data_IF_490985157156
#
_entry.id   IF_490985157156
#
_cell.length_a   1.000
_cell.length_b   1.000
_cell.length_c   1.000
_cell.angle_alpha   90.00
_cell.angle_beta   90.00
_cell.angle_gamma   90.00
#
_symmetry.space_group_name_H-M   'P 1'
#
loop_
_entity.id
_entity.type
_entity.pdbx_description
1 polymer ?
#
# COMPACT_ATOMS: atom_id res chain seq x y z
N UNK A 1 -25.21 25.18 -9.08
CA UNK A 1 -23.81 25.93 -7.83
C UNK A 1 -22.98 24.26 -7.63
N UNK A 2 -22.08 24.68 -8.29
CA UNK A 2 -21.13 23.94 -7.87
C UNK A 2 -20.23 24.10 -6.43
N UNK A 3 -20.34 22.91 -5.35
CA UNK A 3 -19.50 22.96 -4.28
C UNK A 3 -18.47 23.12 -4.63
N UNK A 4 -17.83 24.10 -3.54
CA UNK A 4 -16.47 24.50 -4.08
C UNK A 4 -15.39 22.81 -3.63
N UNK A 5 -14.53 23.18 -3.82
CA UNK A 5 -13.46 22.19 -4.03
C UNK A 5 -12.75 22.35 -2.34
N UNK A 6 -13.06 21.47 -1.48
CA UNK A 6 -12.42 21.93 -0.12
C UNK A 6 -11.29 20.41 0.14
N UNK A 7 -11.81 19.39 -0.19
CA UNK A 7 -11.28 18.30 0.04
C UNK A 7 -9.57 18.19 -0.76
N UNK A 8 -8.41 18.87 -0.41
CA UNK A 8 -6.98 18.75 -0.81
C UNK A 8 -6.34 17.22 -1.14
N UNK A 9 -6.64 15.94 -0.16
CA UNK A 9 -5.90 14.66 -0.01
C UNK A 9 -6.73 13.85 1.72
N UNK A 10 -6.27 12.97 1.13
CA UNK A 10 -6.41 12.04 2.28
C UNK A 10 -5.10 12.12 3.53
N UNK A 11 -5.37 12.87 4.50
CA UNK A 11 -4.71 12.86 5.66
C UNK A 11 -4.49 12.07 6.52
N UNK A 12 -5.22 10.95 6.80
CA UNK A 12 -5.27 10.10 8.01
C UNK A 12 -6.04 8.61 7.42
N UNK A 13 -5.60 7.44 7.60
CA UNK A 13 -6.73 6.20 7.88
C UNK A 13 -6.15 5.50 9.07
N UNK A 14 -7.05 4.81 9.81
CA UNK A 14 -6.95 3.91 10.93
C UNK A 14 -7.04 2.41 10.71
N UNK A 15 -6.03 1.54 11.41
CA UNK A 15 -6.37 -0.08 11.27
C UNK A 15 -6.67 -0.29 12.63
N UNK A 16 -7.69 -1.77 12.75
CA UNK A 16 -7.85 -2.19 14.05
C UNK A 16 -7.08 -3.24 14.23
N UNK A 17 -5.81 -3.58 15.09
CA UNK A 17 -4.82 -4.69 14.98
C UNK A 17 -4.91 -5.30 16.41
N UNK A 18 -5.05 -6.69 16.27
CA UNK A 18 -5.25 -7.44 17.62
C UNK A 18 -4.10 -7.49 19.05
N UNK A 19 -2.42 -7.02 17.88
CA UNK A 19 -1.19 -6.90 18.96
C UNK A 19 -0.71 -5.47 18.27
N UNK A 20 -0.69 -4.40 19.24
CA UNK A 20 0.25 -3.11 18.30
C UNK A 20 1.74 -3.32 18.58
N UNK A 21 1.93 -4.74 19.42
CA UNK A 21 3.43 -4.46 19.35
C UNK A 21 4.27 -4.92 17.86
N UNK A 22 3.47 -6.27 18.00
CA UNK A 22 3.47 -6.94 16.70
C UNK A 22 3.17 -6.19 14.96
N UNK A 23 2.47 -5.05 15.15
CA UNK A 23 2.00 -4.11 14.10
C UNK A 23 3.18 -2.94 14.08
N UNK A 24 3.35 -2.82 15.02
CA UNK A 24 4.20 -1.45 15.54
C UNK A 24 5.97 -2.14 14.76
N UNK A 25 6.00 -3.42 14.87
CA UNK A 25 7.08 -4.10 14.20
C UNK A 25 7.04 -4.25 12.89
N UNK A 26 6.18 -4.77 12.29
CA UNK A 26 5.63 -5.11 10.85
C UNK A 26 5.46 -3.26 10.14
N UNK A 27 4.44 -2.56 10.90
CA UNK A 27 4.33 -0.84 10.40
C UNK A 27 5.93 -0.49 10.55
N UNK A 28 6.42 0.19 11.41
CA UNK A 28 8.10 0.60 12.19
C UNK A 28 9.05 0.13 11.17
N UNK A 29 9.47 -1.46 11.47
CA UNK A 29 10.81 -1.77 11.45
C UNK A 29 11.21 -2.78 10.19
N UNK A 30 9.76 -2.88 9.70
CA UNK A 30 9.95 -3.93 8.44
C UNK A 30 9.61 -2.50 7.32
N UNK A 31 8.33 -1.85 7.38
CA UNK A 31 8.17 -0.97 6.36
C UNK A 31 8.62 0.09 6.60
N UNK A 32 9.41 0.38 7.51
CA UNK A 32 10.11 1.88 7.81
C UNK A 32 9.39 2.90 7.98
N UNK A 33 8.40 2.68 8.10
CA UNK A 33 7.27 3.87 8.66
C UNK A 33 7.96 4.68 10.03
N UNK A 34 7.96 6.17 10.27
CA UNK A 34 8.38 6.53 11.22
C UNK A 34 7.35 6.62 12.01
N UNK A 35 7.40 6.68 13.22
CA UNK A 35 6.41 6.68 14.12
C UNK A 35 6.34 8.53 14.77
N UNK A 36 4.59 8.64 14.83
CA UNK A 36 4.60 9.65 14.87
C UNK A 36 4.36 10.10 16.14
N UNK A 37 3.09 9.32 16.70
CA UNK A 37 3.03 9.03 18.25
C UNK A 37 2.55 7.86 18.79
N UNK A 38 2.83 7.74 20.39
CA UNK A 38 2.27 6.48 20.80
C UNK A 38 1.76 6.64 22.03
N UNK A 39 0.56 6.26 22.57
CA UNK A 39 0.02 6.27 23.73
C UNK A 39 -0.61 4.33 24.02
N UNK A 40 0.46 4.06 25.31
CA UNK A 40 0.44 3.16 25.89
C UNK A 40 -1.12 2.96 26.70
N UNK A 41 -1.79 4.00 26.78
CA UNK A 41 -3.11 4.02 28.11
C UNK A 41 -4.02 3.68 26.82
N UNK A 42 -4.14 4.35 26.25
CA UNK A 42 -5.47 3.31 24.36
C UNK A 42 -4.52 2.58 23.65
N UNK A 43 -3.80 2.16 23.90
CA UNK A 43 -2.93 1.22 23.02
C UNK A 43 -2.90 1.38 21.72
N UNK A 44 -2.55 2.47 21.47
CA UNK A 44 -2.39 3.08 20.21
C UNK A 44 -0.89 3.38 19.40
N UNK A 45 -0.43 3.57 17.97
CA UNK A 45 0.28 3.86 17.58
C UNK A 45 0.14 4.65 15.95
N UNK A 46 0.49 5.81 15.65
CA UNK A 46 0.54 6.29 14.79
C UNK A 46 2.02 6.58 13.51
N UNK A 47 2.03 6.20 12.48
CA UNK A 47 3.27 6.38 11.86
C UNK A 47 3.11 7.30 10.37
N UNK A 48 3.98 8.07 10.65
CA UNK A 48 3.90 9.32 9.28
C UNK A 48 3.95 8.06 8.01
N UNK A 49 2.90 8.47 7.30
CA UNK A 49 3.17 7.60 5.32
C UNK A 49 3.79 9.11 4.87
N UNK A 50 4.99 8.96 3.99
CA UNK A 50 5.80 9.85 3.78
C UNK A 50 6.41 11.00 4.87
N UNK A 51 6.52 11.97 4.60
CA UNK A 51 7.16 13.26 5.34
C UNK A 51 6.68 13.60 6.68
N UNK A 52 6.97 13.37 7.54
CA UNK A 52 6.69 13.83 8.86
C UNK A 52 5.32 15.46 8.72
N UNK A 53 4.04 14.92 9.35
CA UNK A 53 3.27 16.05 9.25
C UNK A 53 2.18 16.06 7.71
N UNK A 54 2.54 15.40 6.99
CA UNK A 54 1.62 15.23 5.98
C UNK A 54 0.24 14.07 6.12
N UNK A 55 0.53 13.00 6.12
CA UNK A 55 -0.05 12.12 6.25
C UNK A 55 0.34 10.85 7.27
N UNK A 56 -0.81 10.41 7.80
CA UNK A 56 -0.23 9.00 8.76
C UNK A 56 -1.49 7.73 8.58
N UNK A 57 -0.47 6.42 9.25
CA UNK A 57 -1.53 5.40 9.79
C UNK A 57 -1.60 5.23 11.20
N UNK A 58 -2.88 4.95 11.56
CA UNK A 58 -3.06 4.83 13.14
C UNK A 58 -3.33 3.36 13.27
N UNK A 59 -2.63 2.89 14.26
CA UNK A 59 -2.94 1.43 14.32
C UNK A 59 -3.91 1.37 15.69
N UNK A 60 -4.84 0.88 15.95
CA UNK A 60 -5.50 0.72 17.49
C UNK A 60 -5.83 -0.40 17.52
N UNK A 61 -5.17 -1.07 18.85
CA UNK A 61 -5.61 -2.44 19.41
C UNK A 61 -6.56 -2.48 19.95
N UNK A 62 -7.17 -3.73 19.35
CA UNK A 62 -8.76 -4.30 19.28
C UNK A 62 -9.09 -5.66 19.39
N UNK A 63 -9.59 -6.30 20.39
CA UNK A 63 -9.83 -7.15 20.13
C UNK A 63 -10.05 -8.37 18.61
N UNK A 64 -9.51 -9.16 18.31
CA UNK A 64 -9.12 -10.01 17.08
C UNK A 64 -10.86 -10.26 16.67
N UNK A 65 -11.93 -10.46 17.30
CA UNK A 65 -13.05 -10.71 16.68
C UNK A 65 -13.90 -9.45 16.14
N UNK A 66 -13.35 -8.32 16.34
CA UNK A 66 -13.28 -6.77 16.23
C UNK A 66 -12.78 -6.48 14.63
N UNK A 67 -11.75 -7.31 14.57
CA UNK A 67 -10.78 -6.43 13.49
C UNK A 67 -11.38 -6.87 12.35
N UNK A 68 -11.91 -5.83 11.19
CA UNK A 68 -12.11 -6.24 9.82
C UNK A 68 -11.32 -5.90 8.56
N UNK A 69 -10.85 -6.68 8.28
CA UNK A 69 -10.32 -6.43 7.30
C UNK A 69 -10.49 -5.30 6.08
N UNK A 70 -9.18 -4.60 6.34
CA UNK A 70 -9.12 -3.11 5.33
C UNK A 70 -8.29 -3.24 4.43
N UNK A 71 -8.20 -2.03 3.22
CA UNK A 71 -7.33 -1.92 2.34
C UNK A 71 -6.16 -0.61 2.27
N UNK A 72 -4.90 -0.53 2.68
CA UNK A 72 -4.15 0.26 2.25
C UNK A 72 -3.58 0.50 1.04
N UNK A 73 -3.62 1.62 0.21
CA UNK A 73 -2.54 1.78 -0.96
C UNK A 73 -1.39 2.47 -0.76
N UNK A 74 -0.10 2.32 -0.34
CA UNK A 74 0.94 3.31 -0.43
C UNK A 74 1.88 3.29 -1.90
N UNK A 75 1.87 4.76 -1.97
CA UNK A 75 2.45 5.65 -2.89
C UNK A 75 3.56 4.90 -2.69
N UNK A 76 4.38 4.71 -3.99
CA UNK A 76 5.88 4.47 -3.95
C UNK A 76 6.55 4.84 -5.31
N UNK A 77 7.98 4.99 -5.04
CA UNK A 77 8.86 5.19 -6.41
C UNK A 77 8.49 3.70 -7.38
N UNK A 78 8.85 3.97 -8.64
CA UNK A 78 8.62 2.91 -9.37
C UNK A 78 9.87 1.86 -9.10
N UNK A 79 11.20 2.64 -9.13
CA UNK A 79 12.26 2.02 -8.68
C UNK A 79 12.35 1.24 -7.67
N UNK A 80 11.59 1.58 -6.25
CA UNK A 80 11.26 0.94 -5.06
C UNK A 80 10.70 0.29 -5.03
N UNK A 81 9.97 -0.46 -6.07
CA UNK A 81 8.66 -1.46 -5.98
C UNK A 81 9.38 -2.62 -6.19
N UNK A 82 10.56 -2.91 -6.49
CA UNK A 82 11.25 -3.76 -7.05
C UNK A 82 12.06 -4.40 -5.26
N UNK A 83 12.53 -3.01 -5.05
CA UNK A 83 13.03 -3.33 -3.57
C UNK A 83 12.06 -3.71 -2.05
N UNK A 84 10.88 -3.08 -2.38
CA UNK A 84 9.80 -3.79 -1.50
C UNK A 84 9.49 -5.05 -1.69
N UNK A 85 8.90 -5.59 -2.79
CA UNK A 85 9.27 -7.32 -3.45
C UNK A 85 10.10 -7.59 -2.26
N UNK A 86 11.83 -7.27 -2.74
CA UNK A 86 12.49 -8.39 -2.27
C UNK A 86 12.60 -8.01 -0.53
N UNK A 87 12.54 -7.27 -0.48
CA UNK A 87 12.47 -6.60 1.28
C UNK A 87 11.13 -7.88 2.01
N UNK A 88 10.41 -7.55 1.69
CA UNK A 88 8.96 -8.45 1.69
C UNK A 88 9.33 -9.99 1.84
N UNK A 89 9.71 -10.41 0.74
CA UNK A 89 9.98 -11.71 0.39
C UNK A 89 11.49 -12.20 1.46
N UNK A 90 11.99 -11.59 1.61
CA UNK A 90 13.14 -11.64 2.70
C UNK A 90 12.77 -11.88 3.93
N UNK A 91 11.43 -11.35 3.98
CA UNK A 91 11.18 -11.40 5.58
C UNK A 91 9.94 -12.00 5.91
N UNK A 92 9.95 -13.38 4.68
CA UNK A 92 8.36 -14.21 4.75
C UNK A 92 7.02 -13.88 4.17
N UNK A 93 7.08 -12.75 4.05
CA UNK A 93 5.92 -12.29 3.72
C UNK A 93 5.45 -12.46 2.10
N UNK A 94 4.44 -13.08 1.77
CA UNK A 94 3.56 -13.33 0.64
C UNK A 94 3.68 -12.26 -0.15
N UNK A 95 4.41 -11.67 -1.48
CA UNK A 95 3.49 -10.97 -2.40
C UNK A 95 2.88 -11.61 -3.68
N UNK A 96 1.88 -10.58 -3.88
CA UNK A 96 0.76 -11.05 -4.68
C UNK A 96 0.30 -10.19 -5.93
N UNK A 97 -0.17 -10.66 -6.78
CA UNK A 97 -0.66 -10.10 -7.65
C UNK A 97 -2.10 -9.40 -7.55
N UNK A 98 -2.57 -8.78 -8.40
CA UNK A 98 -4.26 -8.50 -8.20
C UNK A 98 -5.27 -9.52 -7.79
N UNK A 99 -4.94 -10.48 -8.91
CA UNK A 99 -5.83 -11.72 -8.83
C UNK A 99 -5.16 -12.55 -7.30
N UNK A 100 -4.55 -12.23 -6.55
CA UNK A 100 -4.50 -12.92 -5.41
C UNK A 100 -3.47 -14.03 -5.41
N UNK A 101 -2.75 -14.08 -6.34
CA UNK A 101 -2.01 -15.01 -6.96
C UNK A 101 -0.30 -14.20 -6.49
N UNK A 102 0.50 -15.42 -5.83
CA UNK A 102 1.83 -15.51 -5.31
C UNK A 102 2.47 -14.75 -6.93
N UNK A 103 3.45 -13.69 -6.53
CA UNK A 103 4.03 -13.04 -7.47
C UNK A 103 5.50 -12.80 -7.35
N UNK A 104 6.41 -12.33 -8.11
CA UNK A 104 7.60 -11.15 -7.98
C UNK A 104 7.11 -9.81 -9.13
N UNK A 105 6.41 -10.36 -9.76
CA UNK A 105 5.68 -9.21 -10.66
C UNK A 105 4.45 -8.83 -10.53
N UNK A 106 4.96 -7.10 -10.78
CA UNK A 106 3.67 -6.28 -10.83
C UNK A 106 2.40 -6.37 -11.18
N UNK A 107 1.39 -6.08 -11.02
CA UNK A 107 -0.01 -6.08 -11.96
C UNK A 107 0.19 -4.50 -12.26
N UNK A 108 -0.46 -4.04 -13.68
CA UNK A 108 -0.49 -3.14 -14.34
C UNK A 108 -2.19 -2.65 -14.37
N UNK A 109 -2.50 -1.59 -14.19
CA UNK A 109 -4.52 -0.73 -14.26
C UNK A 109 -3.84 -0.12 -15.49
N UNK A 110 -4.78 -0.85 -16.58
CA UNK A 110 -4.72 0.23 -17.48
C UNK A 110 -5.48 1.66 -18.00
N UNK A 111 -6.54 1.36 -17.15
CA UNK A 111 -7.06 2.77 -16.75
C UNK A 111 -6.45 3.86 -16.10
N UNK A 112 -5.73 3.56 -14.71
CA UNK A 112 -5.02 4.29 -13.82
C UNK A 112 -3.53 3.59 -13.97
N UNK A 113 -3.04 4.25 -15.57
CA UNK A 113 -1.45 3.48 -14.96
C UNK A 113 -0.70 3.29 -13.83
N UNK A 114 -0.41 1.81 -13.23
CA UNK A 114 0.47 2.46 -11.95
C UNK A 114 0.33 0.56 -11.98
N UNK A 115 1.42 0.28 -11.20
CA UNK A 115 2.16 -0.96 -11.21
C UNK A 115 1.83 -1.10 -9.73
N UNK A 116 1.48 -2.72 -8.90
CA UNK A 116 1.21 -2.59 -8.09
C UNK A 116 1.56 -3.81 -8.03
N UNK A 117 1.75 -4.08 -6.50
CA UNK A 117 2.26 -5.66 -5.39
C UNK A 117 1.37 -5.59 -4.28
N UNK A 118 0.35 -6.71 -3.93
CA UNK A 118 -0.26 -7.04 -2.88
C UNK A 118 0.24 -7.77 -1.62
N UNK A 119 0.08 -7.16 0.02
CA UNK A 119 0.88 -8.41 0.56
C UNK A 119 -0.04 -8.24 1.92
N UNK A 120 -0.17 -9.17 2.38
CA UNK A 120 -0.62 -8.46 4.29
C UNK A 120 -0.08 -7.92 5.28
N UNK A 121 -0.54 -7.62 5.77
CA UNK A 121 -0.16 -7.75 7.42
C UNK A 121 -0.68 -8.70 8.35
N UNK A 122 0.17 -8.60 9.55
CA UNK A 122 -0.28 -9.43 10.81
C UNK A 122 -1.43 -10.07 11.23
N UNK A 123 -2.53 -8.92 11.13
CA UNK A 123 -4.07 -8.73 11.08
C UNK A 123 -5.15 -9.23 10.19
N UNK A 124 -3.85 -9.53 8.60
CA UNK A 124 -4.38 -9.67 7.10
C UNK A 124 -5.22 -8.48 6.37
N UNK A 125 -5.04 -7.42 7.04
CA UNK A 125 -5.12 -6.28 6.10
C UNK A 125 -4.51 -6.56 5.10
N UNK A 126 -5.03 -5.61 4.01
CA UNK A 126 -4.43 -6.12 2.21
C UNK A 126 -4.03 -4.47 1.97
N UNK A 127 -2.27 -4.46 1.59
CA UNK A 127 -1.53 -3.61 1.43
C UNK A 127 -1.50 -3.44 0.37
N UNK A 128 -1.09 -2.73 -0.56
CA UNK A 128 -0.68 -2.03 -1.61
C UNK A 128 0.70 -1.61 -1.94
N UNK A 129 1.98 -1.68 -2.27
CA UNK A 129 2.49 -0.70 -3.09
C UNK A 129 2.25 -0.36 -4.23
N UNK A 130 1.73 0.80 -4.57
CA UNK A 130 1.44 1.67 -6.23
C UNK A 130 2.46 2.40 -6.82
N UNK A 131 2.95 2.15 -7.24
CA UNK A 131 3.61 3.43 -8.36
C UNK A 131 3.25 3.27 -9.42
N UNK A 132 2.90 4.79 -9.53
CA UNK A 132 2.65 5.24 -10.82
C UNK A 132 3.23 5.53 -12.24
N UNK A 133 2.73 5.04 -13.65
CA UNK A 133 3.47 4.97 -14.34
C UNK A 133 3.40 5.98 -15.87
N UNK A 134 3.89 6.19 -16.16
CA UNK A 134 3.83 7.79 -17.28
C UNK A 134 3.21 7.12 -18.41
N UNK A 135 2.63 7.93 -18.84
CA UNK A 135 1.75 7.93 -19.70
C UNK A 135 0.40 8.11 -19.69
N UNK A 136 -0.83 8.08 -20.79
CA UNK A 136 -1.76 8.26 -20.67
C UNK A 136 -2.79 6.53 -20.29
N UNK A 137 -3.87 7.01 -19.95
CA UNK A 137 -4.66 5.98 -19.22
C UNK A 137 -5.13 4.65 -20.78
N UNK A 138 -4.81 3.57 -20.57
CA UNK A 138 -5.17 2.72 -21.65
C UNK A 138 -6.22 1.56 -21.21
N UNK A 139 -7.48 2.12 -21.00
CA UNK A 139 -8.35 1.24 -20.30
C UNK A 139 -8.85 -0.33 -21.07
N UNK A 140 -8.48 -0.40 -22.21
CA UNK A 140 -8.52 -1.47 -23.09
C UNK A 140 -7.82 -2.51 -22.89
N UNK A 141 -6.44 -2.18 -21.92
CA UNK A 141 -5.59 -3.20 -21.33
C UNK A 141 -6.14 -4.05 -20.78
N UNK A 142 -7.17 -3.23 -19.47
CA UNK A 142 -7.58 -4.06 -18.71
C UNK A 142 -6.19 -3.89 -17.42
N UNK A 143 -6.50 -5.34 -16.81
CA UNK A 143 -4.82 -5.33 -16.24
C UNK A 143 -3.81 -6.27 -16.74
N UNK A 144 -2.68 -6.40 -16.50
CA UNK A 144 -1.32 -7.02 -17.10
C UNK A 144 -0.58 -6.65 -16.19
N UNK A 145 0.66 -7.32 -16.62
CA UNK A 145 1.95 -7.92 -16.45
C UNK A 145 2.50 -6.46 -16.29
N UNK A 146 3.73 -6.43 -15.38
CA UNK A 146 4.13 -4.82 -15.78
C UNK A 146 4.92 -4.48 -17.30
N UNK A 147 5.84 -6.18 -17.29
CA UNK A 147 6.88 -6.36 -18.68
C UNK A 147 5.59 -6.43 -19.65
N UNK A 148 4.50 -7.06 -19.14
CA UNK A 148 3.46 -6.74 -20.72
C UNK A 148 3.07 -5.70 -21.22
N UNK A 149 2.86 -4.59 -20.10
CA UNK A 149 2.79 -3.12 -20.06
C UNK A 149 3.76 -2.27 -20.99
N UNK A 150 5.15 -2.72 -20.57
CA UNK A 150 6.36 -1.99 -21.04
C UNK A 150 5.90 -2.24 -22.50
N UNK A 151 6.29 -3.52 -23.06
CA UNK A 151 6.46 -4.18 -24.54
C UNK A 151 5.36 -3.24 -25.30
N UNK A 152 3.80 -3.26 -24.52
CA UNK A 152 2.83 -2.10 -25.74
C UNK A 152 3.25 -0.64 -25.57
N UNK A 153 4.07 -0.07 -24.75
CA UNK A 153 4.29 1.16 -24.53
C UNK A 153 5.38 1.33 -26.29
N UNK A 154 5.90 0.02 -26.77
CA UNK A 154 7.01 1.12 -27.91
C UNK A 154 6.44 0.57 -29.43
N UNK A 155 4.92 0.52 -29.52
CA UNK A 155 4.39 0.71 -30.72
C UNK A 155 3.52 1.79 -30.78
N UNK A 156 3.20 2.39 -31.49
CA UNK A 156 3.17 3.65 -32.00
C UNK A 156 1.54 2.73 -32.68
N UNK A 157 0.69 3.98 -32.72
CA UNK A 157 -0.51 3.27 -33.28
C UNK A 157 -0.81 3.17 -34.52
#
# INVERSE_FOLDING_TARGET
>A
MKAARIISGLYETHLSVADLQSSARFYGDLLGLQLAFRDETRALAFYWVGAPGRSFVGLWQKHPAEIIRQHVAFDVALDDLERGIASLTAHGIAVKNFFDQATDVPSVFGWMPAASIYFDDPDGHLLEFIARLPGPPRPERGIVSLPEWLRGCGQPP
#
